data_IF_064625635303
#
_entry.id   IF_064625635303
#
_cell.length_a   1.000
_cell.length_b   1.000
_cell.length_c   1.000
_cell.angle_alpha   90.00
_cell.angle_beta   90.00
_cell.angle_gamma   90.00
#
_symmetry.space_group_name_H-M   'P 1'
#
loop_
_entity.id
_entity.type
_entity.pdbx_description
1 polymer ?
#
# COMPACT_ATOMS: atom_id res chain seq x y z
N UNK A 1 -44.96 -17.01 -81.05
CA UNK A 1 -43.72 -16.76 -80.70
C UNK A 1 -43.81 -15.33 -79.28
N UNK A 2 -45.15 -15.49 -78.46
CA UNK A 2 -45.03 -14.34 -77.47
C UNK A 2 -45.28 -15.42 -75.99
N UNK A 3 -44.96 -16.70 -76.06
CA UNK A 3 -45.17 -17.63 -74.42
C UNK A 3 -43.44 -17.76 -74.11
N UNK A 4 -42.31 -17.52 -75.00
CA UNK A 4 -40.88 -17.82 -74.62
C UNK A 4 -40.40 -16.84 -74.08
N UNK A 5 -40.99 -15.16 -73.81
CA UNK A 5 -40.52 -14.13 -73.43
C UNK A 5 -40.77 -13.81 -71.52
N UNK A 6 -42.09 -14.72 -71.80
CA UNK A 6 -42.51 -14.48 -69.97
C UNK A 6 -42.05 -15.79 -69.23
N UNK A 7 -41.47 -16.62 -69.55
CA UNK A 7 -40.78 -17.34 -68.64
C UNK A 7 -39.10 -17.33 -68.24
N UNK A 8 -38.57 -16.11 -69.27
CA UNK A 8 -37.01 -15.99 -68.69
C UNK A 8 -37.38 -14.39 -67.57
N UNK A 9 -38.48 -13.78 -67.64
CA UNK A 9 -38.81 -12.50 -66.59
C UNK A 9 -38.70 -13.32 -65.38
N UNK A 10 -39.59 -14.78 -65.00
CA UNK A 10 -40.03 -15.17 -63.96
C UNK A 10 -38.38 -15.87 -63.24
N UNK A 11 -37.67 -16.55 -64.03
CA UNK A 11 -36.59 -16.81 -63.49
C UNK A 11 -36.14 -15.95 -62.90
N UNK A 12 -35.14 -14.54 -63.79
CA UNK A 12 -34.68 -13.71 -63.27
C UNK A 12 -34.96 -13.36 -62.11
N UNK A 13 -36.55 -12.74 -62.12
CA UNK A 13 -37.70 -11.92 -60.88
C UNK A 13 -36.75 -13.11 -59.40
N UNK A 14 -36.65 -14.91 -59.54
CA UNK A 14 -37.40 -15.50 -58.79
C UNK A 14 -35.56 -15.30 -58.04
N UNK A 15 -34.43 -15.31 -59.06
CA UNK A 15 -32.68 -15.59 -58.52
C UNK A 15 -32.71 -13.98 -57.71
N UNK A 16 -33.26 -13.05 -58.16
CA UNK A 16 -32.73 -11.61 -57.67
C UNK A 16 -33.48 -11.86 -56.46
N UNK A 17 -34.69 -12.61 -55.89
CA UNK A 17 -35.46 -12.38 -54.93
C UNK A 17 -34.60 -13.35 -53.49
N UNK A 18 -34.07 -14.35 -53.91
CA UNK A 18 -33.42 -15.18 -53.17
C UNK A 18 -32.04 -15.03 -52.94
N UNK A 19 -31.45 -14.03 -53.85
CA UNK A 19 -29.77 -13.19 -53.15
C UNK A 19 -30.42 -12.40 -52.51
N UNK A 20 -31.44 -11.65 -52.58
CA UNK A 20 -31.53 -10.22 -51.46
C UNK A 20 -32.03 -10.93 -49.91
N UNK A 21 -32.88 -11.92 -50.51
CA UNK A 21 -33.04 -12.69 -48.90
C UNK A 21 -31.78 -13.27 -48.31
N UNK A 22 -30.92 -14.08 -48.95
CA UNK A 22 -29.78 -14.52 -48.18
C UNK A 22 -28.68 -13.46 -47.90
N UNK A 23 -28.32 -12.31 -47.99
CA UNK A 23 -28.04 -10.54 -48.43
C UNK A 23 -28.48 -10.20 -46.87
N UNK A 24 -29.58 -10.10 -46.57
CA UNK A 24 -30.10 -9.27 -45.85
C UNK A 24 -30.21 -10.40 -44.62
N UNK A 25 -30.07 -12.11 -44.90
CA UNK A 25 -30.44 -12.62 -43.71
C UNK A 25 -28.78 -12.79 -42.85
N UNK A 26 -27.39 -12.97 -43.40
CA UNK A 26 -26.28 -12.47 -43.50
C UNK A 26 -25.80 -11.52 -42.59
N UNK A 27 -26.83 -10.40 -42.42
CA UNK A 27 -26.61 -8.88 -42.03
C UNK A 27 -27.13 -9.15 -40.52
N UNK A 28 -28.29 -9.73 -40.75
CA UNK A 28 -28.96 -10.17 -38.96
C UNK A 28 -28.28 -10.62 -38.33
N UNK A 29 -28.03 -11.59 -39.09
CA UNK A 29 -26.97 -12.54 -37.96
C UNK A 29 -25.77 -11.92 -37.38
N UNK A 30 -24.99 -11.17 -38.41
CA UNK A 30 -23.79 -10.46 -37.72
C UNK A 30 -24.29 -9.38 -36.64
N UNK A 31 -25.49 -8.76 -36.71
CA UNK A 31 -25.77 -7.84 -35.82
C UNK A 31 -26.18 -8.19 -34.67
N UNK A 32 -26.90 -8.97 -34.53
CA UNK A 32 -26.90 -10.38 -33.87
C UNK A 32 -25.82 -10.90 -33.20
N UNK A 33 -24.75 -11.45 -33.33
CA UNK A 33 -23.59 -11.79 -32.79
C UNK A 33 -22.77 -10.31 -32.19
N UNK A 34 -22.58 -9.56 -32.81
CA UNK A 34 -22.30 -8.28 -32.47
C UNK A 34 -23.13 -7.95 -31.04
N UNK A 35 -24.00 -7.92 -30.96
CA UNK A 35 -24.98 -7.33 -29.42
C UNK A 35 -24.89 -8.22 -28.56
N UNK A 36 -24.82 -9.65 -28.89
CA UNK A 36 -24.77 -10.69 -27.64
C UNK A 36 -23.34 -10.41 -27.31
N UNK A 37 -21.99 -9.74 -27.96
CA UNK A 37 -21.08 -9.96 -27.97
C UNK A 37 -20.90 -8.29 -26.92
N UNK A 38 -21.33 -7.33 -27.11
CA UNK A 38 -21.27 -6.40 -26.64
C UNK A 38 -22.59 -6.46 -25.11
N UNK A 39 -23.45 -7.47 -25.03
CA UNK A 39 -24.02 -7.39 -23.93
C UNK A 39 -23.15 -8.42 -22.77
N UNK A 40 -22.55 -9.42 -23.62
CA UNK A 40 -21.41 -10.31 -22.90
C UNK A 40 -20.56 -9.59 -21.78
N UNK A 41 -19.94 -8.54 -22.93
CA UNK A 41 -19.12 -7.71 -21.87
C UNK A 41 -19.65 -6.72 -20.65
N UNK A 42 -21.05 -6.56 -21.30
CA UNK A 42 -21.25 -5.44 -20.06
C UNK A 42 -21.33 -6.18 -18.62
N UNK A 43 -21.68 -7.87 -18.54
CA UNK A 43 -22.06 -8.33 -16.98
C UNK A 43 -20.83 -9.14 -16.58
N UNK A 44 -19.82 -8.68 -17.18
CA UNK A 44 -18.29 -9.57 -16.67
C UNK A 44 -17.28 -8.38 -15.67
N UNK A 45 -18.34 -7.32 -15.72
CA UNK A 45 -16.79 -6.45 -14.79
C UNK A 45 -17.86 -5.70 -13.55
N UNK A 46 -18.26 -6.83 -12.65
CA UNK A 46 -18.81 -5.97 -10.35
C UNK A 46 -18.20 -6.40 -10.12
N UNK A 47 -16.86 -6.74 -9.67
CA UNK A 47 -16.14 -7.50 -9.14
C UNK A 47 -15.81 -5.87 -8.23
N UNK A 48 -16.43 -5.20 -7.62
CA UNK A 48 -15.88 -4.49 -6.68
C UNK A 48 -14.92 -4.17 -6.31
N UNK A 49 -13.59 -3.65 -6.74
CA UNK A 49 -12.24 -3.55 -7.11
C UNK A 49 -12.09 -2.60 -4.95
N UNK A 50 -12.02 -3.53 -4.14
CA UNK A 50 -11.87 -3.20 -2.89
C UNK A 50 -10.61 -1.99 -3.15
N UNK A 51 -11.18 -0.95 -2.76
CA UNK A 51 -9.86 0.17 -2.85
C UNK A 51 -9.01 -0.18 -1.54
N UNK A 52 -7.52 0.29 -2.39
CA UNK A 52 -6.25 -0.12 -1.54
C UNK A 52 -6.57 0.29 -0.51
N UNK A 53 -7.34 1.61 0.12
CA UNK A 53 -6.95 1.98 1.43
C UNK A 53 -7.93 1.28 1.98
N UNK A 54 -9.19 0.87 1.38
CA UNK A 54 -10.02 0.03 3.01
C UNK A 54 -9.25 -1.46 2.71
N UNK A 55 -8.03 -1.76 2.25
CA UNK A 55 -7.19 -2.84 2.38
C UNK A 55 -6.18 -2.61 3.28
N UNK A 56 -5.63 -1.20 3.17
CA UNK A 56 -4.51 -0.91 4.39
C UNK A 56 -5.82 -0.47 5.70
N UNK A 57 -6.62 0.13 5.63
CA UNK A 57 -7.69 0.37 6.90
C UNK A 57 -7.60 -1.28 7.58
N UNK A 58 -8.42 -2.27 6.75
CA UNK A 58 -8.54 -3.57 7.03
C UNK A 58 -7.41 -4.25 7.52
N UNK A 59 -6.33 -4.66 7.41
CA UNK A 59 -4.76 -4.47 7.94
C UNK A 59 -4.25 -3.53 9.45
N UNK A 60 -5.05 -2.09 9.62
CA UNK A 60 -4.80 -1.40 10.61
C UNK A 60 -5.35 -2.29 11.47
N UNK A 61 -6.97 -2.30 11.44
CA UNK A 61 -7.89 -2.74 12.39
C UNK A 61 -6.82 -4.33 12.76
N UNK A 62 -6.88 -5.08 11.77
CA UNK A 62 -5.60 -5.98 12.10
C UNK A 62 -4.80 -6.12 13.43
N UNK A 63 -4.26 -5.32 13.43
CA UNK A 63 -3.24 -4.70 14.46
C UNK A 63 -4.26 -4.42 15.97
N UNK A 64 -5.38 -4.63 16.42
CA UNK A 64 -5.87 -4.27 17.40
C UNK A 64 -5.54 -5.72 18.55
N UNK A 65 -5.56 -5.64 19.88
CA UNK A 65 -5.73 -6.56 20.63
C UNK A 65 -6.95 -7.70 20.47
N UNK A 66 -6.55 -8.99 20.92
CA UNK A 66 -7.49 -10.30 20.63
C UNK A 66 -7.74 -10.84 19.36
N UNK A 67 -6.83 -10.04 18.28
CA UNK A 67 -6.39 -10.29 16.93
C UNK A 67 -5.43 -11.65 17.24
N UNK A 68 -5.97 -12.93 16.00
CA UNK A 68 -5.29 -14.01 16.35
C UNK A 68 -3.86 -13.90 15.82
N UNK A 69 -2.57 -13.83 16.16
CA UNK A 69 -1.31 -13.60 15.70
C UNK A 69 -0.90 -14.01 14.28
N UNK A 70 -1.47 -14.64 13.91
CA UNK A 70 -0.86 -15.20 12.42
C UNK A 70 -1.52 -14.20 11.33
N UNK A 71 -2.77 -13.82 11.93
CA UNK A 71 -3.41 -12.44 11.04
C UNK A 71 -2.73 -10.99 11.57
N UNK A 72 -2.31 -10.42 12.58
CA UNK A 72 -1.32 -9.34 12.98
C UNK A 72 -0.10 -9.36 12.35
N UNK A 73 0.73 -10.66 12.07
CA UNK A 73 1.80 -10.81 11.29
C UNK A 73 1.36 -10.58 9.81
N UNK A 74 0.61 -11.37 9.55
CA UNK A 74 0.07 -11.06 7.76
C UNK A 74 -0.04 -9.33 7.13
N UNK A 75 -1.23 -8.77 8.12
CA UNK A 75 -1.29 -7.40 8.33
C UNK A 75 -0.08 -6.76 8.63
N UNK A 76 0.81 -6.82 9.33
CA UNK A 76 2.39 -5.69 9.55
C UNK A 76 3.33 -6.22 7.82
N UNK A 77 3.17 -7.34 7.70
CA UNK A 77 3.60 -7.90 6.35
C UNK A 77 3.48 -7.17 5.35
N UNK A 78 1.88 -6.87 5.14
CA UNK A 78 1.28 -6.50 3.96
C UNK A 78 1.17 -5.04 4.17
N UNK A 79 1.60 -4.10 5.52
CA UNK A 79 1.60 -2.91 5.45
C UNK A 79 3.19 -2.40 5.64
N UNK A 80 4.11 -3.38 5.49
CA UNK A 80 5.52 -2.93 5.26
C UNK A 80 5.89 -3.39 3.72
N UNK A 81 5.40 -4.22 3.21
CA UNK A 81 5.82 -4.70 1.84
C UNK A 81 4.80 -3.37 0.58
N UNK A 82 3.85 -2.62 1.36
CA UNK A 82 3.17 -1.58 0.65
C UNK A 82 4.13 -0.19 0.62
N UNK A 83 4.97 -0.11 1.61
CA UNK A 83 5.97 0.93 1.81
C UNK A 83 5.66 2.53 2.20
N UNK A 84 5.78 3.21 1.43
CA UNK A 84 5.08 4.71 1.19
C UNK A 84 3.55 4.71 1.14
N UNK A 85 3.38 3.67 -0.09
CA UNK A 85 1.80 3.60 -0.31
C UNK A 85 0.96 3.72 1.07
N UNK A 86 0.84 2.76 2.03
CA UNK A 86 0.51 2.82 3.15
C UNK A 86 0.80 3.92 4.21
N UNK A 87 1.40 5.00 4.20
CA UNK A 87 1.54 5.73 4.91
C UNK A 87 -0.08 6.87 5.11
N UNK A 88 -0.35 7.09 3.97
CA UNK A 88 -1.75 7.71 4.42
C UNK A 88 -2.41 7.54 5.26
N UNK A 89 -2.90 6.35 5.25
CA UNK A 89 -3.74 5.25 6.20
C UNK A 89 -3.34 4.75 7.54
N UNK A 90 -1.72 4.53 7.28
CA UNK A 90 -1.11 5.06 9.13
C UNK A 90 -1.09 6.01 9.63
N UNK A 91 -1.17 7.25 9.11
CA UNK A 91 -0.68 8.36 9.30
C UNK A 91 -2.53 8.94 9.72
N UNK A 92 -3.30 7.72 8.89
CA UNK A 92 -4.83 8.76 9.45
C UNK A 92 -5.07 8.37 10.81
N UNK A 93 -4.01 7.21 11.63
CA UNK A 93 -5.01 6.23 12.47
C UNK A 93 -4.06 6.63 13.81
N UNK A 94 -2.91 7.68 13.58
CA UNK A 94 -1.96 7.62 14.41
C UNK A 94 -2.87 8.30 16.07
N UNK A 95 -3.96 8.87 15.67
CA UNK A 95 -4.48 9.28 17.17
C UNK A 95 -5.20 8.24 17.46
N UNK A 96 -5.46 6.87 17.14
CA UNK A 96 -6.61 5.95 17.46
C UNK A 96 -5.93 5.06 19.07
N UNK A 97 -5.98 5.86 19.97
CA UNK A 97 -5.95 5.26 21.05
C UNK A 97 -6.60 3.37 21.71
N UNK A 98 -6.88 3.02 20.82
CA UNK A 98 -7.58 1.55 21.47
C UNK A 98 -6.20 0.61 21.25
N UNK A 99 -6.63 -0.39 22.05
CA UNK A 99 -5.00 -0.84 22.83
C UNK A 99 -4.90 -1.90 21.41
N UNK A 100 -3.88 -2.31 20.90
CA UNK A 100 -2.77 -3.04 19.83
C UNK A 100 -2.32 -3.89 20.55
N UNK A 101 -2.40 -5.47 19.87
CA UNK A 101 -1.19 -6.35 19.81
C UNK A 101 -0.10 -5.87 20.79
N UNK A 102 0.25 -7.39 21.36
CA UNK A 102 1.79 -6.89 22.42
C UNK A 102 2.99 -6.93 21.30
N UNK A 103 2.60 -7.27 20.63
CA UNK A 103 3.92 -7.30 19.01
C UNK A 103 4.61 -5.91 18.87
N UNK A 104 3.94 -4.90 19.45
CA UNK A 104 4.47 -3.10 19.45
C UNK A 104 5.05 -2.76 20.44
N UNK A 105 5.47 -3.49 21.92
CA UNK A 105 6.07 -3.40 22.45
C UNK A 105 7.26 -3.09 22.80
N UNK A 106 7.75 -1.87 22.40
CA UNK A 106 9.52 -1.33 22.06
C UNK A 106 9.58 -0.99 23.12
N UNK A 107 8.66 -0.61 24.05
CA UNK A 107 9.05 -0.28 25.38
C UNK A 107 9.36 -1.61 26.68
N UNK A 108 10.30 -1.45 27.27
CA UNK A 108 10.13 -2.28 28.51
C UNK A 108 9.99 -1.50 29.58
N UNK A 109 9.16 -1.54 30.47
CA UNK A 109 8.75 -0.96 31.68
C UNK A 109 8.08 -0.02 31.96
N UNK A 110 7.08 0.21 30.83
CA UNK A 110 5.80 1.37 31.32
C UNK A 110 4.99 -0.25 32.00
N UNK A 111 4.78 -0.21 33.61
CA UNK A 111 3.93 -0.65 34.11
C UNK A 111 3.12 0.33 34.10
N UNK A 112 1.72 0.17 34.00
CA UNK A 112 0.28 0.96 34.10
C UNK A 112 0.31 1.83 34.80
N UNK A 113 -0.40 3.09 34.93
CA UNK A 113 -0.49 4.19 36.23
C UNK A 113 -0.77 2.74 37.59
N UNK A 114 -0.80 1.55 37.44
CA UNK A 114 -1.26 0.71 38.39
C UNK A 114 0.34 -0.57 38.76
N UNK A 115 0.37 -0.99 39.62
CA UNK A 115 1.64 -2.22 39.46
C UNK A 115 1.61 -2.98 39.24
N UNK A 116 0.14 -3.66 38.45
CA UNK A 116 -0.04 -4.92 38.00
C UNK A 116 -0.55 -5.15 36.51
N UNK A 117 -0.90 -4.39 35.86
CA UNK A 117 -2.19 -3.72 34.44
C UNK A 117 -0.48 -3.74 33.21
N UNK A 118 -0.57 -4.82 32.37
CA UNK A 118 0.31 -5.27 31.64
C UNK A 118 -0.26 -3.83 30.53
N UNK A 119 0.81 -3.29 30.23
CA UNK A 119 0.85 -2.25 29.25
C UNK A 119 0.79 -2.84 28.47
N UNK A 120 -0.94 -2.36 27.37
CA UNK A 120 -0.47 -2.42 25.73
C UNK A 120 0.07 -0.96 25.12
N UNK A 121 0.05 -0.76 23.92
CA UNK A 121 0.73 -0.44 23.05
C UNK A 121 -0.51 0.32 22.32
N UNK A 122 -1.06 1.65 22.02
CA UNK A 122 -2.38 1.29 21.18
C UNK A 122 -1.65 1.61 20.18
N UNK A 123 -3.31 1.28 19.36
CA UNK A 123 -3.07 1.49 17.57
C UNK A 123 -2.48 2.46 17.08
N UNK A 124 -2.21 3.48 17.62
CA UNK A 124 -1.72 5.20 17.01
C UNK A 124 0.05 4.65 17.04
N UNK A 125 0.12 4.07 18.44
CA UNK A 125 1.40 3.77 18.60
C UNK A 125 1.98 2.74 17.10
N UNK A 126 1.42 1.87 17.43
CA UNK A 126 1.45 0.88 15.99
C UNK A 126 1.74 1.24 14.93
N UNK A 127 1.02 1.84 14.47
CA UNK A 127 0.97 2.96 13.33
C UNK A 127 2.38 3.57 13.05
N UNK A 128 2.48 4.86 14.10
CA UNK A 128 3.76 5.40 14.07
C UNK A 128 4.89 3.83 14.03
N UNK A 129 4.98 3.20 15.03
CA UNK A 129 6.77 2.37 15.14
C UNK A 129 6.23 1.81 13.69
N UNK A 130 5.39 1.43 13.13
CA UNK A 130 5.38 1.04 11.97
C UNK A 130 6.58 2.30 10.56
N UNK A 131 5.46 3.13 10.68
CA UNK A 131 6.27 4.33 9.86
C UNK A 131 7.66 4.37 9.99
N UNK A 132 7.75 4.36 11.43
CA UNK A 132 9.21 4.83 11.82
C UNK A 132 10.26 3.35 11.15
N UNK A 133 9.89 2.55 11.75
CA UNK A 133 10.67 0.89 11.05
C UNK A 133 10.83 1.36 10.06
N UNK A 134 9.60 1.65 9.27
CA UNK A 134 10.04 1.50 8.07
C UNK A 134 10.63 2.47 7.24
N UNK A 135 10.78 3.74 7.47
CA UNK A 135 11.50 4.82 7.63
C UNK A 135 13.33 5.02 8.21
N UNK A 136 13.44 4.81 9.29
CA UNK A 136 14.43 4.45 9.61
C UNK A 136 15.10 3.49 9.87
N UNK A 137 14.10 2.22 10.41
CA UNK A 137 14.67 0.81 10.55
C UNK A 137 14.64 1.11 12.15
N UNK A 138 15.07 -0.26 12.76
CA UNK A 138 15.08 -1.18 13.42
C UNK A 138 16.41 -1.19 14.60
N UNK A 139 16.41 -0.02 15.27
CA UNK A 139 17.65 0.11 16.20
C UNK A 139 18.05 -0.50 17.13
N UNK A 140 19.21 -0.92 17.96
CA UNK A 140 18.88 -1.31 19.46
C UNK A 140 18.68 0.41 20.35
N UNK A 141 18.18 -0.05 21.54
CA UNK A 141 17.60 0.67 22.25
C UNK A 141 18.62 1.89 22.54
N UNK A 142 19.91 1.73 22.93
CA UNK A 142 21.07 2.93 23.09
C UNK A 142 21.24 3.73 21.71
N UNK A 143 20.66 3.88 21.08
CA UNK A 143 20.83 4.79 19.92
C UNK A 143 19.27 5.36 19.35
N UNK A 144 18.26 4.91 19.52
CA UNK A 144 16.99 5.54 19.40
C UNK A 144 16.98 7.09 19.70
N UNK A 145 17.77 7.68 20.75
CA UNK A 145 17.62 9.26 20.91
C UNK A 145 18.18 10.00 19.70
N UNK A 146 19.20 9.05 19.05
CA UNK A 146 19.28 9.83 17.69
C UNK A 146 18.17 9.55 16.21
N UNK A 147 16.95 9.14 16.38
CA UNK A 147 15.98 8.86 15.26
C UNK A 147 15.06 10.19 15.25
N UNK A 148 15.13 10.54 13.96
CA UNK A 148 14.36 11.52 13.50
C UNK A 148 13.14 12.15 13.78
N UNK A 149 12.50 10.90 13.86
CA UNK A 149 10.61 11.00 13.99
C UNK A 149 10.50 10.61 14.86
N UNK A 150 9.57 11.69 15.97
CA UNK A 150 8.66 11.27 16.59
C UNK A 150 7.17 11.56 16.49
N UNK A 151 6.56 11.15 17.42
CA UNK A 151 4.79 11.48 17.71
C UNK A 151 4.31 12.80 17.00
N UNK A 152 5.43 13.78 17.54
CA UNK A 152 4.90 15.31 17.28
C UNK A 152 5.66 16.01 15.80
N UNK A 153 6.33 15.08 15.02
CA UNK A 153 6.90 15.74 13.78
C UNK A 153 6.51 14.69 12.53
N UNK A 154 6.53 13.45 12.95
CA UNK A 154 5.63 12.85 11.70
C UNK A 154 5.51 12.97 10.41
N UNK A 155 3.84 14.08 10.75
CA UNK A 155 2.64 13.98 10.06
C UNK A 155 3.46 15.84 9.06
N UNK A 156 3.69 16.06 9.55
CA UNK A 156 4.87 16.95 8.94
C UNK A 156 5.43 16.87 8.33
N UNK A 157 6.58 15.86 8.39
CA UNK A 157 7.79 15.57 8.15
C UNK A 157 7.68 14.37 7.01
N UNK A 158 6.35 13.35 6.76
CA UNK A 158 5.83 12.52 5.90
C UNK A 158 5.71 13.50 4.60
N UNK A 159 4.15 14.38 5.30
CA UNK A 159 3.96 15.69 4.25
C UNK A 159 4.54 16.32 3.23
N UNK A 160 6.04 16.92 4.06
CA UNK A 160 6.88 17.69 3.30
C UNK A 160 7.98 16.81 2.44
N UNK A 161 7.96 15.25 1.99
CA UNK A 161 8.14 14.11 1.56
C UNK A 161 7.37 13.70 0.46
N UNK A 162 6.09 14.01 0.39
CA UNK A 162 4.97 13.32 -0.78
C UNK A 162 6.32 13.36 -2.22
N UNK A 163 6.02 12.21 -2.57
CA UNK A 163 6.49 12.04 -3.98
C UNK A 163 8.16 10.61 -3.75
N UNK A 164 9.03 11.15 -2.53
CA UNK A 164 9.75 10.29 -2.28
C UNK A 164 9.63 8.92 -2.65
N UNK A 165 10.64 8.31 -2.60
CA UNK A 165 10.81 6.74 -2.22
C UNK A 165 10.91 6.67 -1.05
N UNK A 166 10.57 5.19 -0.55
CA UNK A 166 11.01 4.72 0.98
C UNK A 166 12.36 4.18 1.19
N UNK A 167 13.68 4.45 -0.39
CA UNK A 167 14.63 4.55 -0.30
C UNK A 167 15.17 5.72 0.07
N UNK A 168 14.59 6.78 -0.50
CA UNK A 168 15.26 8.42 -0.45
C UNK A 168 14.89 8.56 1.07
N UNK A 169 13.49 8.36 1.52
CA UNK A 169 13.47 8.55 2.65
C UNK A 169 14.39 8.04 4.24
N UNK A 170 14.84 6.61 4.00
CA UNK A 170 15.26 6.20 4.67
C UNK A 170 17.19 6.48 4.23
N UNK A 171 17.95 7.11 3.58
CA UNK A 171 18.61 7.79 3.51
C UNK A 171 18.79 9.36 4.05
N UNK A 172 17.56 9.97 3.68
CA UNK A 172 17.63 10.82 4.49
C UNK A 172 17.56 11.00 5.94
N UNK A 173 16.72 10.05 6.57
CA UNK A 173 17.04 9.69 8.11
C UNK A 173 18.17 9.52 8.60
N UNK A 174 18.64 8.71 7.53
CA UNK A 174 20.29 8.06 8.30
C UNK A 174 21.10 9.34 8.36
N UNK A 175 20.80 10.18 7.43
CA UNK A 175 22.25 11.21 7.08
C UNK A 175 21.55 12.22 8.61
N UNK A 176 20.20 13.00 8.72
CA UNK A 176 20.01 13.46 9.64
C UNK A 176 20.61 12.85 11.42
N UNK A 177 20.10 11.77 11.39
CA UNK A 177 20.74 10.97 12.57
C UNK A 177 22.18 10.93 12.95
N UNK A 178 23.52 10.51 11.95
CA UNK A 178 24.14 10.66 11.77
C UNK A 178 24.74 12.31 12.17
N UNK A 179 24.12 13.11 11.43
CA UNK A 179 24.65 14.59 11.62
C UNK A 179 24.31 14.85 13.09
N UNK A 180 23.31 14.73 13.74
CA UNK A 180 22.84 14.40 15.09
C UNK A 180 23.32 14.34 16.24
N UNK A 181 24.24 12.62 15.76
CA UNK A 181 25.18 12.51 16.45
C UNK A 181 26.86 13.23 16.82
N UNK A 182 27.10 12.91 14.97
CA UNK A 182 28.32 14.19 15.05
C UNK A 182 28.19 15.48 16.04
N UNK A 183 27.26 15.80 15.82
CA UNK A 183 27.01 17.14 17.08
C UNK A 183 27.30 17.09 18.05
N UNK A 184 26.48 15.94 18.43
CA UNK A 184 26.38 15.58 19.96
C UNK A 184 27.64 15.04 20.56
N UNK A 185 28.64 14.40 19.43
CA UNK A 185 30.04 14.09 19.97
C UNK A 185 31.26 15.27 19.89
N UNK A 186 30.96 16.31 19.14
CA UNK A 186 31.73 17.35 18.85
C UNK A 186 31.46 18.42 20.37
N UNK A 187 30.07 18.09 20.76
CA UNK A 187 29.55 18.89 22.33
C UNK A 187 30.76 17.94 23.15
N UNK A 188 30.69 16.67 23.08
CA UNK A 188 30.69 15.80 24.52
C UNK A 188 31.40 14.69 23.88
N UNK A 189 32.42 14.67 23.63
CA UNK A 189 33.37 13.86 22.97
C UNK A 189 33.93 12.76 23.69
N UNK A 190 32.95 11.51 23.92
CA UNK A 190 32.72 10.36 24.81
C UNK A 190 33.03 9.03 23.81
N UNK A 191 33.90 7.92 24.07
CA UNK A 191 33.34 6.83 23.87
C UNK A 191 32.12 6.45 23.35
N UNK A 192 31.28 6.59 24.04
CA UNK A 192 29.50 6.30 23.61
C UNK A 192 29.16 7.12 22.58
N UNK A 193 29.29 8.65 22.53
CA UNK A 193 29.20 9.79 21.30
C UNK A 193 30.19 8.89 20.27
N UNK A 194 31.07 8.32 20.14
CA UNK A 194 31.70 7.98 19.08
C UNK A 194 31.28 6.78 18.04
N UNK A 195 31.18 5.59 19.20
CA UNK A 195 30.35 4.56 19.13
C UNK A 195 29.03 4.86 18.61
N UNK A 196 28.48 5.69 18.62
CA UNK A 196 27.17 6.00 17.98
C UNK A 196 27.27 6.62 16.72
N UNK A 197 28.57 7.34 16.50
CA UNK A 197 28.91 8.22 15.55
C UNK A 197 29.34 7.15 14.10
N UNK A 198 29.52 6.11 14.57
CA UNK A 198 30.29 4.85 13.72
C UNK A 198 28.91 3.73 13.63
N UNK A 199 28.08 3.76 14.36
CA UNK A 199 26.93 2.72 14.49
C UNK A 199 25.80 3.61 13.04
N UNK A 200 25.97 4.90 12.70
CA UNK A 200 25.07 5.77 12.20
C UNK A 200 26.11 5.55 11.10
N UNK A 201 27.45 5.67 10.92
CA UNK A 201 27.61 5.84 10.02
C UNK A 201 27.92 4.79 9.06
N UNK A 202 28.04 3.63 9.35
CA UNK A 202 27.56 2.22 8.60
C UNK A 202 26.06 2.12 8.41
N UNK A 203 25.30 2.39 9.20
CA UNK A 203 24.05 2.18 8.73
C UNK A 203 23.13 2.99 7.53
N UNK A 204 23.98 4.34 7.38
CA UNK A 204 23.95 5.16 6.20
C UNK A 204 24.40 4.37 4.80
N UNK A 205 26.19 3.98 5.36
CA UNK A 205 26.51 3.27 3.78
C UNK A 205 25.62 1.89 3.91
N UNK A 206 25.02 1.23 4.98
CA UNK A 206 23.74 0.06 4.43
C UNK A 206 22.43 0.68 3.40
N UNK A 207 21.91 1.19 3.95
CA UNK A 207 21.00 2.04 3.25
C UNK A 207 21.49 2.58 2.17
N UNK A 208 22.08 3.30 1.78
CA UNK A 208 22.63 3.76 0.32
C UNK A 208 22.93 2.50 -0.30
N UNK A 209 23.40 1.21 -0.16
CA UNK A 209 23.57 0.64 -0.79
C UNK A 209 22.81 -0.40 -1.36
N UNK A 210 21.22 -0.37 -0.33
CA UNK A 210 20.31 -0.91 -0.79
C UNK A 210 19.56 -1.11 -1.86
N UNK A 211 19.38 -1.61 -2.62
CA UNK A 211 18.85 -0.75 -4.01
C UNK A 211 17.32 -2.00 -4.02
#
# INVERSE_FOLDING_TARGET
>A
MQKFVNVSSKIMQKNFCITLVISLGAVLIRIQLLVTFLLGLAIGCNEKSTSQAEVYDSAIDALALGTQDGTTGDAVRLLESAGVDAFPALLARLDDDSDACDRFMHAVGSFGDGPHEPYHPSIGRACFDLIQGQAEGVWPKGFRQYHVLNNSNIREWIGQRKGKTLHEMRVECANYSLNSAKQKHEQDPTEWTKTCVEFLTENLAKVQNAN
#
